data_IF_687895687250
#
_entry.id   IF_687895687250
#
_cell.length_a   1.000
_cell.length_b   1.000
_cell.length_c   1.000
_cell.angle_alpha   90.00
_cell.angle_beta   90.00
_cell.angle_gamma   90.00
#
_symmetry.space_group_name_H-M   'P 1'
#
loop_
_entity.id
_entity.type
_entity.pdbx_description
1 polymer ?
#
# COMPACT_ATOMS: atom_id res chain seq x y z
N UNK A 1 -10.38 9.64 -0.62
CA UNK A 1 -9.70 10.80 -0.71
C UNK A 1 -10.14 11.30 1.05
N UNK A 2 -8.97 11.93 1.92
CA UNK A 2 -9.31 12.45 3.20
C UNK A 2 -9.41 13.30 3.29
N UNK A 3 -10.38 14.44 4.45
CA UNK A 3 -10.59 15.77 4.35
C UNK A 3 -9.31 16.50 4.61
N UNK A 4 -8.31 16.03 5.49
CA UNK A 4 -7.12 16.44 5.72
C UNK A 4 -6.21 16.74 4.40
N UNK A 5 -6.09 15.95 3.54
CA UNK A 5 -5.71 16.09 2.13
C UNK A 5 -6.40 16.79 1.30
N UNK A 6 -7.30 16.73 1.51
CA UNK A 6 -8.43 17.71 0.52
C UNK A 6 -8.08 18.89 0.87
N UNK A 7 -7.93 19.36 1.90
CA UNK A 7 -8.17 20.72 2.10
C UNK A 7 -6.70 21.42 2.07
N UNK A 8 -5.30 20.48 2.13
CA UNK A 8 -4.09 20.72 1.66
C UNK A 8 -3.46 20.77 0.06
N UNK A 9 -4.21 20.11 -0.37
CA UNK A 9 -3.90 19.49 -1.99
C UNK A 9 -4.38 20.80 -3.16
N UNK A 10 -3.45 21.17 -3.99
CA UNK A 10 -3.92 21.89 -5.10
C UNK A 10 -5.00 20.59 -5.21
N UNK A 11 -6.04 21.21 -6.04
CA UNK A 11 -7.15 20.61 -6.88
C UNK A 11 -6.81 19.80 -7.86
N UNK A 12 -5.88 20.09 -8.48
CA UNK A 12 -5.18 19.84 -10.15
C UNK A 12 -4.64 18.29 -9.58
N UNK A 13 -3.70 18.02 -8.98
CA UNK A 13 -3.28 16.92 -8.39
C UNK A 13 -4.17 15.95 -7.65
N UNK A 14 -5.29 16.54 -7.13
CA UNK A 14 -6.74 15.39 -6.49
C UNK A 14 -7.42 15.48 -7.92
N UNK A 15 -7.43 15.58 -8.88
CA UNK A 15 -7.85 15.56 -10.35
C UNK A 15 -7.17 14.60 -11.19
N UNK A 16 -5.55 14.53 -11.07
CA UNK A 16 -4.84 13.77 -11.21
C UNK A 16 -5.04 12.36 -10.42
N UNK A 17 -4.65 12.42 -9.05
CA UNK A 17 -4.80 11.46 -8.34
C UNK A 17 -5.71 10.48 -9.00
N UNK A 18 -6.68 10.94 -8.68
CA UNK A 18 -8.38 9.75 -9.58
C UNK A 18 -8.00 9.69 -10.84
N UNK A 19 -7.23 10.42 -11.54
CA UNK A 19 -6.99 9.88 -12.95
C UNK A 19 -6.25 8.80 -13.54
N UNK A 20 -5.15 8.73 -12.71
CA UNK A 20 -4.62 7.57 -12.40
C UNK A 20 -5.56 5.77 -12.92
N UNK A 21 -4.54 5.04 -13.77
CA UNK A 21 -5.17 4.07 -14.04
C UNK A 21 -5.46 2.87 -12.83
N UNK A 22 -5.92 2.05 -13.31
CA UNK A 22 -5.97 1.02 -11.95
C UNK A 22 -4.72 -0.38 -12.11
N UNK A 23 -4.60 -0.39 -13.59
CA UNK A 23 -3.73 -1.64 -14.41
C UNK A 23 -2.85 -0.23 -15.34
N UNK A 24 -1.28 -0.93 -15.26
CA UNK A 24 -0.80 -0.42 -16.13
C UNK A 24 -0.06 -1.45 -16.79
N UNK A 25 -0.14 -1.67 -18.13
CA UNK A 25 0.74 -3.17 -19.46
C UNK A 25 2.28 -2.36 -19.29
N UNK A 26 3.44 -2.58 -19.48
CA UNK A 26 4.51 -2.40 -19.78
C UNK A 26 5.59 -3.07 -20.38
N UNK A 27 6.16 -2.80 -21.04
CA UNK A 27 7.11 -3.44 -21.82
C UNK A 27 8.20 -2.97 -21.75
N UNK A 28 9.69 -4.12 -21.00
CA UNK A 28 10.93 -3.67 -20.64
C UNK A 28 11.66 -4.40 -21.13
N UNK A 29 12.70 -4.45 -21.78
CA UNK A 29 13.36 -4.67 -22.42
C UNK A 29 13.31 -6.79 -23.09
N UNK A 30 11.59 -6.41 -23.37
CA UNK A 30 11.08 -7.45 -23.99
C UNK A 30 10.41 -8.43 -22.88
N UNK A 31 10.29 -8.30 -21.54
CA UNK A 31 9.42 -8.68 -21.03
C UNK A 31 8.79 -7.47 -20.50
N UNK A 32 7.53 -7.89 -20.56
CA UNK A 32 6.00 -7.60 -20.38
C UNK A 32 4.94 -7.84 -18.96
N UNK A 33 5.56 -6.76 -18.03
CA UNK A 33 4.74 -6.37 -17.28
C UNK A 33 3.33 -5.74 -16.96
N UNK A 34 2.78 -6.82 -15.75
CA UNK A 34 0.96 -6.31 -15.61
C UNK A 34 0.94 -5.76 -14.06
N UNK A 35 0.62 -4.22 -13.92
CA UNK A 35 1.18 -3.42 -13.01
C UNK A 35 -0.06 -2.66 -11.90
N UNK A 36 -0.54 -3.44 -11.13
CA UNK A 36 -1.76 -2.83 -10.77
C UNK A 36 -1.95 -2.63 -8.83
N UNK A 37 -2.56 -1.75 -8.72
CA UNK A 37 -2.26 -2.00 -7.01
C UNK A 37 -2.63 -2.99 -6.45
N UNK A 38 -3.84 -3.85 -6.51
CA UNK A 38 -4.20 -4.75 -6.31
C UNK A 38 -4.79 -6.01 -7.61
N UNK A 39 -6.06 -6.20 -7.71
CA UNK A 39 -7.13 -7.10 -9.08
C UNK A 39 -6.58 -5.71 -10.40
N UNK A 40 -6.43 -6.07 -11.26
CA UNK A 40 -6.20 -4.96 -12.57
C UNK A 40 -7.89 -4.58 -12.63
N UNK A 41 -9.23 -4.61 -12.55
CA UNK A 41 -10.35 -3.81 -12.08
C UNK A 41 -10.55 -3.76 -11.06
N UNK A 42 -10.09 -3.73 -9.81
CA UNK A 42 -10.32 -4.09 -8.22
C UNK A 42 -9.35 -3.25 -7.69
N UNK A 43 -9.32 -2.25 -6.57
CA UNK A 43 -8.02 -1.72 -6.26
C UNK A 43 -8.25 -2.01 -4.56
N UNK A 44 -9.39 -3.15 -4.20
CA UNK A 44 -9.83 -3.16 -2.80
C UNK A 44 -10.14 -4.52 -2.55
N UNK A 45 -9.55 -5.28 -1.31
CA UNK A 45 -10.29 -6.35 -0.76
C UNK A 45 -9.11 -7.50 -0.54
N UNK A 46 -9.35 -8.25 0.07
CA UNK A 46 -8.69 -9.25 0.40
C UNK A 46 -8.42 -10.84 -0.71
N UNK A 47 -8.72 -10.71 -1.95
CA UNK A 47 -8.03 -11.49 -2.77
C UNK A 47 -7.25 -11.97 -3.24
N UNK A 48 -5.79 -11.17 -3.02
CA UNK A 48 -4.47 -11.23 -3.06
C UNK A 48 -3.81 -11.64 -1.70
N UNK A 49 -4.67 -11.69 -0.40
CA UNK A 49 -3.71 -12.12 0.35
C UNK A 49 -2.81 -13.03 0.67
N UNK A 50 -1.68 -12.97 1.52
CA UNK A 50 -0.77 -14.08 0.71
C UNK A 50 -0.76 -15.63 0.99
N UNK A 51 -2.18 -15.41 1.80
CA UNK A 51 -2.06 -16.77 2.19
C UNK A 51 -3.83 -17.90 1.13
N UNK A 52 -4.12 -16.83 0.30
CA UNK A 52 -4.87 -17.62 -0.70
C UNK A 52 -4.43 -17.90 -1.97
N UNK A 53 -5.54 -19.08 -2.66
CA UNK A 53 -5.02 -20.16 -3.54
C UNK A 53 -4.55 -19.28 -4.58
N UNK A 54 -3.63 -19.63 -5.58
CA UNK A 54 -3.11 -19.02 -6.88
C UNK A 54 -4.27 -19.06 -7.76
N UNK A 55 -5.19 -19.37 -8.16
CA UNK A 55 -6.20 -19.31 -8.67
C UNK A 55 -6.74 -17.64 -8.78
N UNK A 56 -6.55 -17.70 -7.22
CA UNK A 56 -7.14 -15.84 -7.06
C UNK A 56 -6.10 -14.86 -7.45
N UNK A 57 -4.55 -15.29 -7.52
CA UNK A 57 -3.35 -14.64 -8.24
C UNK A 57 -3.36 -14.85 -9.53
N UNK A 58 -3.72 -15.67 -10.40
CA UNK A 58 -3.96 -15.76 -11.75
C UNK A 58 -5.08 -14.69 -12.21
N UNK A 59 -5.55 -14.38 -11.62
CA UNK A 59 -6.42 -13.16 -12.04
C UNK A 59 -5.57 -11.48 -12.36
N UNK A 60 -4.19 -11.61 -11.58
CA UNK A 60 -3.19 -10.76 -11.93
C UNK A 60 -2.57 -10.64 -13.61
N UNK A 61 -2.85 -11.86 -13.97
CA UNK A 61 -2.24 -12.55 -15.25
C UNK A 61 -2.95 -12.84 -16.65
N UNK A 62 -2.56 -12.70 -17.54
CA UNK A 62 -3.52 -12.78 -18.90
C UNK A 62 -2.03 -13.74 -19.64
N UNK A 63 -2.63 -13.80 -21.00
CA UNK A 63 -1.62 -15.08 -21.85
C UNK A 63 -0.44 -13.86 -22.19
N UNK A 64 -0.73 -12.77 -22.05
CA UNK A 64 0.79 -12.10 -22.29
C UNK A 64 1.58 -11.40 -21.20
N UNK A 65 0.99 -11.97 -19.97
CA UNK A 65 1.48 -11.13 -18.85
C UNK A 65 3.24 -11.86 -18.33
N UNK A 66 4.33 -11.61 -18.71
CA UNK A 66 5.58 -11.87 -17.95
C UNK A 66 5.55 -11.94 -16.89
N UNK A 67 5.49 -10.97 -15.98
CA UNK A 67 5.59 -10.65 -14.45
C UNK A 67 4.72 -9.67 -14.42
N UNK A 68 3.94 -10.10 -13.23
CA UNK A 68 2.80 -9.11 -12.42
C UNK A 68 3.34 -8.71 -11.46
N UNK A 69 2.96 -7.42 -10.99
CA UNK A 69 3.60 -6.46 -9.75
C UNK A 69 2.34 -5.99 -9.62
N UNK A 70 1.98 -6.47 -8.15
CA UNK A 70 0.97 -5.94 -7.03
C UNK A 70 1.41 -4.96 -6.11
N UNK A 71 0.65 -4.44 -5.10
CA UNK A 71 0.16 -3.89 -4.07
C UNK A 71 -0.49 -4.65 -3.18
N UNK A 72 -0.73 -3.58 -2.32
CA UNK A 72 -1.89 -3.67 -1.30
C UNK A 72 -2.23 -4.11 -0.34
N UNK A 73 -1.47 -5.11 0.23
CA UNK A 73 -1.29 -6.08 1.55
C UNK A 73 -0.14 -5.75 1.75
N UNK A 74 0.52 -5.43 1.54
CA UNK A 74 1.72 -4.79 2.53
C UNK A 74 2.98 -5.94 2.76
N UNK A 75 2.50 -6.73 2.39
CA UNK A 75 3.93 -7.99 2.23
C UNK A 75 4.73 -8.46 1.01
N UNK A 76 5.99 -8.13 1.50
CA UNK A 76 7.19 -8.75 -0.12
C UNK A 76 6.77 -10.14 -0.11
N UNK A 77 6.57 -10.24 -1.48
CA UNK A 77 6.06 -11.99 -1.92
C UNK A 77 6.86 -11.87 -3.12
N UNK A 78 7.07 -13.12 -3.24
CA UNK A 78 7.65 -13.36 -4.80
C UNK A 78 6.47 -15.01 -4.69
N UNK A 79 6.00 -14.99 -5.95
CA UNK A 79 5.11 -16.20 -6.41
C UNK A 79 5.09 -16.33 -7.57
N UNK A 80 4.32 -17.91 -7.93
CA UNK A 80 4.24 -18.07 -9.30
C UNK A 80 2.25 -18.20 -9.45
N UNK A 81 2.21 -17.89 -11.01
CA UNK A 81 0.71 -18.17 -11.63
C UNK A 81 0.64 -19.72 -11.86
N UNK A 82 -0.66 -19.69 -12.51
CA UNK A 82 -0.18 -21.61 -12.85
C UNK A 82 0.17 -21.88 -14.11
N UNK A 83 0.99 -20.63 -14.94
CA UNK A 83 1.62 -21.07 -16.06
C UNK A 83 3.24 -21.00 -15.63
N UNK A 84 3.40 -20.47 -14.55
CA UNK A 84 4.61 -19.82 -14.19
C UNK A 84 5.35 -18.40 -14.19
N UNK A 85 4.51 -18.15 -14.57
CA UNK A 85 4.43 -16.72 -14.26
C UNK A 85 5.09 -15.94 -13.50
N UNK A 86 5.52 -15.01 -13.28
CA UNK A 86 5.86 -14.60 -12.10
C UNK A 86 5.40 -13.38 -11.39
N UNK A 87 5.04 -13.48 -10.07
CA UNK A 87 3.96 -12.25 -9.15
C UNK A 87 4.50 -11.78 -8.19
N UNK A 88 4.60 -10.42 -7.87
CA UNK A 88 5.91 -10.00 -6.96
C UNK A 88 4.76 -8.73 -6.53
N UNK A 89 5.14 -8.82 -5.19
CA UNK A 89 4.77 -7.71 -4.41
C UNK A 89 6.24 -7.29 -3.59
N UNK A 90 6.47 -5.83 -3.97
CA UNK A 90 7.37 -5.01 -3.16
C UNK A 90 6.98 -4.71 -1.97
N UNK A 91 6.13 -5.17 -1.38
CA UNK A 91 5.91 -4.95 0.12
C UNK A 91 5.02 -3.60 0.48
N UNK A 92 5.89 -2.75 1.39
CA UNK A 92 5.12 -1.29 1.80
C UNK A 92 6.20 -0.33 2.06
N UNK A 93 6.42 0.85 1.69
CA UNK A 93 7.31 1.89 2.42
C UNK A 93 6.62 2.77 3.35
N UNK A 94 5.42 2.77 3.80
CA UNK A 94 4.89 3.54 4.16
C UNK A 94 4.37 2.50 5.35
N UNK A 95 3.99 1.66 5.34
CA UNK A 95 3.28 0.82 6.56
C UNK A 95 3.18 -0.46 6.50
N UNK A 96 4.50 -1.23 6.36
CA UNK A 96 4.81 -2.71 6.61
C UNK A 96 3.80 -3.71 7.23
N UNK A 97 3.86 -4.81 6.91
CA UNK A 97 2.51 -5.77 7.53
C UNK A 97 3.28 -7.04 7.60
N UNK A 98 3.09 -7.31 9.31
CA UNK A 98 3.40 -8.35 10.24
C UNK A 98 2.92 -9.39 10.72
N UNK A 99 2.34 -10.53 10.08
CA UNK A 99 1.44 -11.22 11.41
C UNK A 99 2.17 -12.03 12.04
N UNK A 100 3.45 -12.07 11.62
CA UNK A 100 4.55 -12.85 12.22
C UNK A 100 5.49 -12.19 13.40
N UNK A 101 5.06 -12.29 14.53
CA UNK A 101 6.31 -11.28 15.82
C UNK A 101 7.51 -11.19 15.15
N UNK A 102 8.35 -11.83 15.25
CA UNK A 102 9.59 -12.21 15.12
C UNK A 102 10.05 -11.19 13.91
N UNK A 103 9.56 -11.33 13.12
CA UNK A 103 9.59 -10.31 11.68
C UNK A 103 9.50 -8.82 11.94
N UNK A 104 8.55 -8.77 12.83
CA UNK A 104 7.81 -7.07 13.35
C UNK A 104 9.41 -5.99 12.91
N UNK A 105 8.86 -5.39 12.20
CA UNK A 105 10.04 -4.04 12.23
C UNK A 105 8.92 -2.90 11.04
N UNK A 106 9.60 -1.51 11.33
CA UNK A 106 9.17 -0.42 10.80
C UNK A 106 10.16 0.18 9.43
N UNK A 107 10.80 -1.00 8.71
CA UNK A 107 11.98 -0.88 7.72
C UNK A 107 10.52 -0.70 6.82
N UNK A 108 10.75 0.82 5.87
CA UNK A 108 10.40 0.71 4.25
C UNK A 108 10.70 -0.67 3.48
N UNK A 109 9.74 -1.38 3.00
CA UNK A 109 9.99 -1.96 2.16
C UNK A 109 9.81 -1.60 0.61
N UNK A 110 10.60 -2.22 0.03
CA UNK A 110 10.52 -2.35 -2.01
C UNK A 110 11.04 -3.16 -2.61
N UNK A 111 10.82 -3.32 -4.26
CA UNK A 111 11.74 -4.35 -4.85
C UNK A 111 12.69 -3.67 -5.68
N UNK A 112 13.46 -4.16 -5.98
CA UNK A 112 14.44 -4.17 -7.49
C UNK A 112 14.61 -4.84 -8.39
N UNK A 113 13.25 -4.45 -9.58
CA UNK A 113 13.82 -5.82 -10.46
C UNK A 113 14.69 -5.66 -11.53
N UNK A 114 15.72 -6.44 -12.10
CA UNK A 114 16.70 -6.25 -13.27
C UNK A 114 16.43 -7.03 -14.58
N UNK A 115 15.85 -6.32 -15.44
CA UNK A 115 16.04 -6.38 -16.32
C UNK A 115 16.78 -6.47 -17.88
N UNK A 116 17.48 -7.50 -18.61
CA UNK A 116 18.31 -7.27 -19.53
C UNK A 116 18.22 -8.29 -20.57
N UNK A 117 18.08 -8.18 -22.09
CA UNK A 117 18.21 -8.86 -23.66
C UNK A 117 16.99 -9.89 -23.11
N UNK A 118 16.04 -9.45 -22.65
CA UNK A 118 14.68 -10.04 -22.49
C UNK A 118 14.65 -10.76 -21.53
N UNK A 119 15.50 -11.06 -20.76
CA UNK A 119 15.46 -11.88 -19.83
C UNK A 119 15.63 -11.31 -18.06
N UNK A 120 14.85 -11.82 -16.95
CA UNK A 120 14.53 -11.74 -15.22
C UNK A 120 15.96 -11.78 -14.87
N UNK A 121 16.80 -10.82 -14.96
CA UNK A 121 18.45 -11.09 -14.37
C UNK A 121 18.16 -11.27 -13.00
N UNK A 122 17.61 -10.32 -11.83
CA UNK A 122 17.70 -10.55 -10.46
C UNK A 122 16.25 -9.79 -9.91
N UNK A 123 15.71 -10.47 -8.79
CA UNK A 123 14.84 -9.69 -7.98
C UNK A 123 15.35 -9.42 -6.75
N UNK A 124 15.63 -8.10 -6.02
CA UNK A 124 16.29 -7.82 -4.56
C UNK A 124 14.87 -7.02 -3.72
N UNK A 125 14.57 -7.98 -3.45
CA UNK A 125 13.61 -7.11 -1.67
C UNK A 125 14.41 -6.41 -0.97
N UNK A 126 14.19 -5.41 -0.36
CA UNK A 126 15.24 -4.39 -0.30
C UNK A 126 14.29 -3.88 1.28
N UNK A 127 14.77 -3.35 2.98
CA UNK A 127 13.72 -3.22 3.48
C UNK A 127 15.32 -2.39 4.29
N UNK A 128 14.88 -0.88 4.47
CA UNK A 128 15.43 0.92 4.61
C UNK A 128 14.87 0.79 5.91
N UNK A 129 15.50 1.30 6.79
CA UNK A 129 15.09 1.88 8.27
C UNK A 129 15.70 3.26 7.54
N UNK A 130 14.83 4.23 8.66
CA UNK A 130 13.93 5.43 8.10
C UNK A 130 14.14 6.12 9.95
N UNK A 131 13.94 7.30 10.18
CA UNK A 131 13.89 8.05 11.38
C UNK A 131 12.19 8.02 11.44
N UNK A 132 11.48 7.49 11.94
CA UNK A 132 9.94 7.20 12.56
C UNK A 132 9.51 8.33 13.41
N UNK A 133 10.96 8.45 14.43
CA UNK A 133 10.57 9.68 15.72
C UNK A 133 10.32 11.13 14.66
N UNK A 134 11.23 11.30 13.70
CA UNK A 134 11.27 12.49 12.84
C UNK A 134 10.11 12.92 12.17
N UNK A 135 9.71 11.26 11.79
CA UNK A 135 8.13 11.17 10.66
C UNK A 135 7.09 11.50 11.89
N UNK A 136 7.26 10.79 12.99
CA UNK A 136 6.26 11.08 13.79
C UNK A 136 5.92 12.76 14.64
N UNK A 137 7.15 13.47 14.65
CA UNK A 137 7.42 14.91 14.80
C UNK A 137 6.58 15.86 13.82
N UNK A 138 6.83 15.01 12.23
CA UNK A 138 6.48 15.61 11.21
C UNK A 138 5.16 15.81 10.86
N UNK A 139 4.42 14.31 11.34
CA UNK A 139 2.74 14.21 11.26
C UNK A 139 2.64 15.02 12.54
N UNK A 140 2.78 14.89 13.66
CA UNK A 140 2.58 15.97 14.59
C UNK A 140 2.39 17.44 14.09
N UNK A 141 3.54 17.95 13.52
CA UNK A 141 3.57 19.60 13.41
C UNK A 141 2.62 20.00 12.21
N UNK A 142 2.46 18.69 11.47
CA UNK A 142 1.07 19.22 10.27
C UNK A 142 -0.21 18.99 10.77
N UNK A 143 -0.83 18.49 12.20
CA UNK A 143 -1.64 18.02 12.68
C UNK A 143 -2.62 16.93 11.66
N UNK A 144 -2.30 16.55 12.08
CA UNK A 144 -2.17 14.95 11.38
C UNK A 144 -3.48 14.59 12.48
N UNK A 145 -5.08 13.75 11.68
CA UNK A 145 -5.65 13.69 12.40
C UNK A 145 -5.88 12.23 12.95
N UNK A 146 -6.22 11.91 14.11
CA UNK A 146 -5.59 10.05 14.78
C UNK A 146 -3.96 10.48 15.15
N UNK A 147 -3.57 11.14 15.73
CA UNK A 147 -2.05 11.59 15.66
C UNK A 147 -1.77 10.04 16.75
N UNK A 148 -2.28 9.88 18.22
CA UNK A 148 -2.09 9.05 18.77
C UNK A 148 -2.28 7.45 18.08
N UNK A 149 -3.23 7.06 17.43
CA UNK A 149 -3.02 6.00 16.19
C UNK A 149 -1.91 5.78 15.20
N UNK A 150 -1.27 7.46 14.68
CA UNK A 150 -0.28 7.20 14.14
C UNK A 150 1.26 6.63 15.13
N UNK A 151 0.92 7.34 16.10
CA UNK A 151 2.09 7.14 17.28
C UNK A 151 2.17 5.32 17.64
N UNK A 152 1.03 4.59 17.97
CA UNK A 152 0.66 3.37 18.01
C UNK A 152 0.87 2.65 16.91
N UNK A 153 0.52 2.84 15.80
CA UNK A 153 1.34 2.48 14.66
C UNK A 153 2.75 2.11 14.28
N UNK A 154 3.45 3.70 14.36
CA UNK A 154 5.10 3.64 14.06
C UNK A 154 5.49 3.00 15.87
N UNK A 155 5.42 2.84 16.69
CA UNK A 155 6.37 2.30 17.80
C UNK A 155 5.42 0.93 17.97
N UNK A 156 4.30 0.48 18.09
CA UNK A 156 3.94 -0.80 18.23
C UNK A 156 3.66 -1.35 16.89
N UNK A 157 3.69 -0.94 15.83
CA UNK A 157 2.92 -2.19 14.46
C UNK A 157 1.54 -2.38 14.57
N UNK A 158 1.15 -1.78 15.25
CA UNK A 158 -0.31 -2.09 15.27
C UNK A 158 -0.79 -1.54 14.46
N UNK A 159 -1.73 -2.56 13.22
CA UNK A 159 -2.47 -1.65 12.35
C UNK A 159 -3.79 -0.83 12.70
N UNK A 160 -3.81 0.34 12.55
CA UNK A 160 -5.24 1.17 12.84
C UNK A 160 -6.25 -0.02 12.01
N UNK A 161 -7.06 -0.69 13.27
CA UNK A 161 -8.25 -0.92 13.20
C UNK A 161 -8.11 -2.24 14.51
N UNK A 162 -6.88 -2.61 14.57
CA UNK A 162 -6.89 -3.57 15.91
C UNK A 162 -7.47 -2.97 17.29
N UNK A 163 -7.62 -2.03 17.23
CA UNK A 163 -7.51 -0.90 18.20
C UNK A 163 -8.97 -0.23 17.74
N UNK A 164 -9.88 -1.05 17.96
CA UNK A 164 -10.99 -0.21 17.94
C UNK A 164 -11.87 0.72 18.94
N UNK A 165 -11.57 0.19 20.52
CA UNK A 165 -11.79 0.76 21.33
C UNK A 165 -10.91 2.26 21.61
N UNK A 166 -9.76 2.22 20.96
CA UNK A 166 -8.69 3.85 21.07
C UNK A 166 -9.63 4.45 19.67
N UNK A 167 -10.14 3.62 18.34
CA UNK A 167 -10.42 4.57 17.73
C UNK A 167 -11.84 5.31 18.16
N UNK A 168 -12.66 4.52 18.80
CA UNK A 168 -13.94 5.15 19.38
C UNK A 168 -13.66 6.02 20.47
N UNK A 169 -12.40 6.04 21.64
CA UNK A 169 -12.25 7.03 22.07
C UNK A 169 -11.77 8.31 21.60
N UNK A 170 -11.10 8.10 20.81
CA UNK A 170 -10.42 9.38 19.94
C UNK A 170 -11.78 9.85 18.98
N UNK A 171 -12.19 9.26 18.34
CA UNK A 171 -13.34 9.75 17.83
C UNK A 171 -14.99 10.29 18.53
N UNK A 172 -15.00 10.34 19.77
CA UNK A 172 -15.60 10.74 20.63
C UNK A 172 -14.77 12.34 20.88
N UNK A 173 -13.51 11.94 21.39
CA UNK A 173 -12.65 13.08 22.27
C UNK A 173 -12.17 14.00 21.56
N UNK A 174 -12.03 14.35 20.11
CA UNK A 174 -12.05 14.75 19.09
C UNK A 174 -12.72 15.94 18.22
N UNK A 175 -14.47 15.02 18.55
CA UNK A 175 -15.76 15.36 17.75
C UNK A 175 -15.28 15.05 16.36
N UNK A 176 -14.74 14.04 15.90
CA UNK A 176 -14.16 13.71 14.24
C UNK A 176 -15.44 13.48 13.40
N UNK A 177 -17.03 12.95 14.34
CA UNK A 177 -17.64 12.83 13.31
C UNK A 177 -18.59 13.97 12.91
N UNK A 178 -18.60 15.35 13.52
CA UNK A 178 -19.06 16.32 13.23
C UNK A 178 -18.29 17.23 12.24
N UNK A 179 -16.83 17.25 12.45
CA UNK A 179 -15.88 17.85 11.95
C UNK A 179 -15.98 17.18 10.46
N UNK A 180 -15.98 16.23 9.99
CA UNK A 180 -16.41 15.51 8.79
C UNK A 180 -18.38 15.74 8.37
N UNK A 181 -18.71 15.90 8.80
CA UNK A 181 -20.03 16.40 8.76
C UNK A 181 -20.19 17.98 7.75
N UNK A 182 -19.81 18.97 8.96
CA UNK A 182 -19.00 20.22 8.61
C UNK A 182 -18.69 20.32 7.22
N UNK A 183 -17.49 19.53 7.34
CA UNK A 183 -16.68 19.35 5.72
C UNK A 183 -17.24 19.39 4.73
N UNK A 184 -18.40 18.17 4.41
CA UNK A 184 -19.26 17.36 3.80
C UNK A 184 -20.14 18.77 3.48
N UNK A 185 -20.69 19.51 4.35
CA UNK A 185 -22.18 20.51 4.50
C UNK A 185 -21.33 21.59 3.74
N UNK A 186 -19.89 22.09 3.77
CA UNK A 186 -19.53 23.01 3.10
C UNK A 186 -18.77 22.73 1.61
N UNK A 187 -18.68 21.59 1.28
CA UNK A 187 -18.48 21.17 -0.19
C UNK A 187 -19.83 21.11 -1.06
#
# INVERSE_FOLDING_TARGET
MTQFLMERMDPATIVWLRSLPLLEKKEIDGLRFSISHNLPDKNYGGDLLVENDTEKFDQLLDAETDVAVYGHVHKQLLRYGSQGQQIINPGSIGMPYFNWEALKNHRAQYAVIEVEDGELLNIQFRKVAYDYEAELELAKSKGLPFIEMYEELRRDDNYQGHNLELLASLIEKHGYVEDVKDFFDFL
#
